data_IF_227527805010
#
_entry.id   IF_227527805010
#
_cell.length_a   1.000
_cell.length_b   1.000
_cell.length_c   1.000
_cell.angle_alpha   90.00
_cell.angle_beta   90.00
_cell.angle_gamma   90.00
#
_symmetry.space_group_name_H-M   'P 1'
#
loop_
_entity.id
_entity.type
_entity.pdbx_description
1 polymer ?
#
# COMPACT_ATOMS: atom_id res chain seq x y z
N UNK A 1 36.47 -24.74 16.91
CA UNK A 1 35.47 -24.72 14.94
C UNK A 1 34.14 -24.33 15.50
N UNK A 2 33.80 -22.98 15.28
CA UNK A 2 32.57 -22.79 15.31
C UNK A 2 31.83 -23.14 13.78
N UNK A 3 30.56 -23.94 14.06
CA UNK A 3 30.02 -24.77 13.25
C UNK A 3 28.82 -23.66 12.40
N UNK A 4 29.08 -22.90 11.41
CA UNK A 4 28.37 -22.34 10.31
C UNK A 4 26.76 -23.22 10.50
N UNK A 5 25.54 -22.46 11.32
CA UNK A 5 24.15 -23.28 10.87
C UNK A 5 23.62 -22.22 9.77
N UNK A 6 23.17 -22.66 8.52
CA UNK A 6 22.50 -22.15 7.51
C UNK A 6 21.01 -22.05 7.92
N UNK A 7 20.54 -20.78 8.07
CA UNK A 7 19.24 -20.87 7.94
C UNK A 7 18.45 -20.98 7.16
N UNK A 8 17.67 -22.10 6.31
CA UNK A 8 16.93 -22.18 5.60
C UNK A 8 15.92 -21.24 5.37
N UNK A 9 15.90 -20.67 4.17
CA UNK A 9 15.66 -19.40 3.51
C UNK A 9 14.15 -19.59 4.32
N UNK A 10 13.61 -17.78 4.45
CA UNK A 10 11.92 -17.48 4.80
C UNK A 10 11.41 -17.89 3.65
N UNK A 11 10.22 -18.93 4.52
CA UNK A 11 8.47 -19.06 3.72
C UNK A 11 8.56 -17.35 2.77
N UNK A 12 8.36 -17.80 1.50
CA UNK A 12 8.17 -17.17 0.81
C UNK A 12 6.25 -16.95 1.27
N UNK A 13 5.81 -16.37 2.02
CA UNK A 13 4.26 -15.81 2.35
C UNK A 13 3.88 -15.98 0.81
N UNK A 14 3.07 -16.45 0.82
CA UNK A 14 1.98 -16.07 -0.48
C UNK A 14 1.24 -14.65 -0.31
N UNK A 15 1.34 -14.31 -1.23
CA UNK A 15 0.83 -12.81 -1.46
C UNK A 15 -0.59 -12.93 -2.41
N UNK A 16 -1.62 -13.30 -0.84
CA UNK A 16 -2.72 -13.20 -1.13
C UNK A 16 -3.28 -11.65 -1.61
N UNK A 17 -3.37 -11.80 -3.09
CA UNK A 17 -4.12 -10.22 -3.46
C UNK A 17 -5.60 -10.22 -3.41
N UNK A 18 -6.13 -9.41 -2.42
CA UNK A 18 -7.34 -9.16 -2.66
C UNK A 18 -7.47 -7.67 -2.57
N UNK A 19 -8.81 -7.97 -3.93
CA UNK A 19 -8.71 -6.53 -4.66
C UNK A 19 -9.26 -5.21 -3.28
N UNK A 20 -9.13 -4.06 -4.12
CA UNK A 20 -8.99 -2.90 -2.98
C UNK A 20 -10.87 -2.48 -2.83
N UNK A 21 -11.22 -2.55 -1.49
CA UNK A 21 -12.00 -1.77 -1.80
C UNK A 21 -12.98 -0.84 -1.90
N UNK A 22 -14.36 -0.11 -2.36
CA UNK A 22 -14.44 1.08 -3.37
C UNK A 22 -14.45 2.84 -2.64
N UNK A 23 -14.43 2.31 -1.33
CA UNK A 23 -13.87 3.55 -0.69
C UNK A 23 -11.99 3.60 -0.60
N UNK A 24 -11.90 3.17 -0.58
CA UNK A 24 -10.01 2.53 -0.37
C UNK A 24 -9.55 3.15 -2.27
N UNK A 25 -10.49 2.44 -2.89
CA UNK A 25 -10.27 2.74 -4.57
C UNK A 25 -10.47 4.58 -4.96
N UNK A 26 -11.36 5.00 -4.04
CA UNK A 26 -11.93 6.55 -3.97
C UNK A 26 -11.03 7.52 -3.57
N UNK A 27 -10.36 7.09 -2.10
CA UNK A 27 -9.08 7.89 -1.72
C UNK A 27 -8.16 7.91 -2.71
N UNK A 28 -7.68 6.38 -2.84
CA UNK A 28 -6.17 6.47 -4.26
C UNK A 28 -6.48 7.42 -4.78
N UNK A 29 -7.90 7.37 -5.60
CA UNK A 29 -8.06 8.01 -7.02
C UNK A 29 -7.80 9.34 -7.00
N UNK A 30 -8.80 10.37 -4.96
CA UNK A 30 -8.48 11.33 -4.85
C UNK A 30 -6.96 11.88 -5.10
N UNK A 31 -6.51 11.20 -4.40
CA UNK A 31 -4.32 11.43 -4.21
C UNK A 31 -4.00 11.11 -6.41
N UNK A 32 -4.83 10.93 -6.68
CA UNK A 32 -4.33 10.74 -8.27
C UNK A 32 -4.88 12.15 -9.74
N UNK A 33 -6.00 12.27 -8.98
CA UNK A 33 -6.33 13.30 -10.11
C UNK A 33 -7.69 13.74 -9.02
N UNK A 34 -7.49 15.12 -9.73
CA UNK A 34 -8.42 16.63 -8.94
C UNK A 34 -9.65 16.55 -9.48
N UNK A 35 -9.73 16.21 -10.72
CA UNK A 35 -11.23 16.22 -11.57
C UNK A 35 -12.29 15.04 -10.86
N UNK A 36 -13.19 14.92 -10.47
CA UNK A 36 -14.44 14.11 -9.72
C UNK A 36 -14.18 12.96 -11.18
N UNK A 37 -14.46 13.15 -12.48
CA UNK A 37 -14.18 12.71 -14.04
C UNK A 37 -13.04 11.58 -14.04
N UNK A 38 -12.06 11.81 -13.49
CA UNK A 38 -10.43 11.54 -14.00
C UNK A 38 -10.59 10.72 -12.41
N UNK A 39 -11.29 11.21 -11.09
CA UNK A 39 -11.49 10.34 -10.28
C UNK A 39 -12.17 8.91 -9.94
N UNK A 40 -13.49 9.25 -10.68
CA UNK A 40 -14.48 8.06 -11.30
C UNK A 40 -13.74 7.15 -12.28
N UNK A 41 -13.24 7.41 -13.28
CA UNK A 41 -12.24 6.70 -13.99
C UNK A 41 -11.27 5.75 -13.41
N UNK A 42 -10.29 6.27 -12.85
CA UNK A 42 -9.54 5.74 -11.59
C UNK A 42 -10.11 4.45 -10.59
N UNK A 43 -11.00 4.94 -9.66
CA UNK A 43 -11.50 3.90 -9.24
C UNK A 43 -12.23 3.25 -9.67
N UNK A 44 -13.01 3.50 -10.74
CA UNK A 44 -13.79 2.08 -11.43
C UNK A 44 -12.58 1.42 -12.34
N UNK A 45 -11.31 1.36 -12.55
CA UNK A 45 -10.26 0.70 -12.57
C UNK A 45 -9.58 -0.08 -11.69
N UNK A 46 -9.34 0.38 -10.23
CA UNK A 46 -9.52 -0.09 -9.21
C UNK A 46 -9.92 -1.48 -8.70
N UNK A 47 -11.11 -1.14 -8.46
CA UNK A 47 -12.25 -2.19 -8.68
C UNK A 47 -12.71 -3.06 -9.42
N UNK A 48 -12.54 -2.49 -10.63
CA UNK A 48 -13.60 -3.23 -11.58
C UNK A 48 -14.84 -3.31 -11.84
N UNK A 49 -15.46 -2.23 -11.50
CA UNK A 49 -16.76 -2.09 -11.73
C UNK A 49 -17.10 -0.76 -12.50
N UNK A 50 -18.20 -1.03 -13.41
CA UNK A 50 -18.38 0.48 -14.41
C UNK A 50 -18.88 1.59 -13.23
N UNK A 51 -18.42 2.65 -14.42
CA UNK A 51 -18.05 4.01 -13.57
C UNK A 51 -19.86 4.70 -12.97
N UNK A 52 -20.68 3.81 -13.93
CA UNK A 52 -22.04 4.45 -13.13
C UNK A 52 -22.30 3.73 -11.55
N UNK A 53 -21.46 2.74 -11.21
CA UNK A 53 -21.87 2.50 -9.76
C UNK A 53 -20.91 3.35 -9.10
N UNK A 54 -19.79 3.95 -9.58
CA UNK A 54 -18.80 4.60 -8.44
C UNK A 54 -19.06 5.61 -8.26
N UNK A 55 -19.44 6.49 -9.41
CA UNK A 55 -20.52 7.81 -9.43
C UNK A 55 -20.42 8.42 -8.48
N UNK A 56 -21.92 7.68 -7.41
CA UNK A 56 -22.56 8.04 -6.30
C UNK A 56 -21.90 8.16 -5.23
N UNK A 57 -20.95 7.05 -4.92
CA UNK A 57 -19.79 7.12 -4.11
C UNK A 57 -18.76 8.29 -3.87
N UNK A 58 -18.47 8.05 -5.53
CA UNK A 58 -17.38 9.20 -5.33
C UNK A 58 -17.85 10.48 -5.45
N UNK A 59 -19.33 11.26 -5.60
CA UNK A 59 -19.96 12.40 -4.99
C UNK A 59 -20.30 12.72 -3.75
N UNK A 60 -20.76 11.65 -3.00
CA UNK A 60 -20.71 11.27 -1.56
C UNK A 60 -19.37 11.66 -1.01
N UNK A 61 -18.00 11.13 -1.45
CA UNK A 61 -16.98 11.30 -1.15
C UNK A 61 -15.84 12.53 -1.01
N UNK A 62 -16.52 13.14 -2.30
CA UNK A 62 -16.63 14.80 -2.63
C UNK A 62 -17.07 15.80 -1.58
N UNK A 63 -18.17 15.40 -1.24
CA UNK A 63 -18.37 16.63 0.17
C UNK A 63 -17.15 16.28 1.20
N UNK A 64 -16.69 17.55 1.36
CA UNK A 64 -15.63 17.55 2.54
C UNK A 64 -15.98 17.27 4.10
N UNK A 65 -15.95 15.75 4.31
CA UNK A 65 -15.88 15.90 5.72
C UNK A 65 -15.55 17.08 6.46
N UNK A 66 -16.33 17.66 7.35
CA UNK A 66 -15.91 18.96 8.42
C UNK A 66 -14.75 18.36 9.07
N UNK A 67 -13.75 18.19 8.37
CA UNK A 67 -12.87 18.17 9.98
C UNK A 67 -11.63 17.74 9.13
N UNK A 68 -10.22 17.92 9.55
CA UNK A 68 -9.18 16.70 9.20
C UNK A 68 -9.19 15.66 9.95
N UNK A 69 -9.80 14.72 9.28
CA UNK A 69 -9.51 12.94 9.88
C UNK A 69 -7.64 12.65 9.89
N UNK A 70 -7.28 13.02 10.96
CA UNK A 70 -6.09 13.03 11.58
C UNK A 70 -5.51 11.76 11.06
N UNK A 71 -4.94 10.96 10.35
CA UNK A 71 -4.60 9.34 10.76
C UNK A 71 -4.63 9.22 12.12
N UNK A 72 -5.54 8.84 12.80
CA UNK A 72 -5.26 8.18 13.69
C UNK A 72 -4.03 6.82 13.86
N UNK A 73 -2.93 6.99 14.54
CA UNK A 73 -1.76 6.01 14.61
C UNK A 73 -2.73 5.01 15.41
N UNK A 74 -2.50 4.03 14.67
CA UNK A 74 -3.14 2.32 15.02
C UNK A 74 -1.94 2.28 16.41
N UNK A 75 -2.90 1.74 17.59
CA UNK A 75 -1.81 1.83 18.96
C UNK A 75 -1.88 -0.09 18.41
N UNK A 76 -0.69 -0.44 18.61
CA UNK A 76 0.18 -1.95 18.89
C UNK A 76 1.10 -1.96 17.63
N UNK A 77 2.52 -1.95 17.89
CA UNK A 77 3.29 -2.50 19.50
C UNK A 77 4.38 -1.20 19.05
N UNK A 78 4.68 -2.10 20.77
CA UNK A 78 5.81 -1.47 21.45
C UNK A 78 6.61 -1.58 20.80
N UNK A 79 7.65 -0.73 19.86
CA UNK A 79 9.01 -0.45 19.70
C UNK A 79 9.23 0.74 18.63
N UNK A 80 10.28 1.62 19.25
CA UNK A 80 10.41 3.31 18.89
C UNK A 80 10.97 2.89 17.39
N UNK A 81 11.35 4.16 16.82
CA UNK A 81 12.47 3.64 15.22
C UNK A 81 13.23 2.54 15.54
N UNK A 82 13.23 1.81 14.76
CA UNK A 82 13.92 0.60 14.52
C UNK A 82 15.16 1.05 13.50
N UNK A 83 16.43 1.09 14.41
CA UNK A 83 17.57 1.57 13.74
C UNK A 83 18.50 0.41 13.13
N UNK A 84 18.21 -0.13 11.70
CA UNK A 84 18.68 -1.38 11.24
C UNK A 84 20.15 -1.13 10.39
N UNK A 85 21.54 -1.23 10.83
CA UNK A 85 22.67 -1.43 10.54
C UNK A 85 23.09 -2.64 9.36
N UNK A 86 23.12 -2.54 8.41
CA UNK A 86 23.45 -2.98 6.80
C UNK A 86 24.56 -2.84 6.65
N UNK A 87 25.79 -3.81 6.59
CA UNK A 87 26.97 -3.95 6.50
C UNK A 87 26.63 -4.18 4.59
N UNK A 88 27.37 -4.19 3.82
CA UNK A 88 27.83 -4.24 2.30
C UNK A 88 28.42 -5.07 2.01
N UNK A 89 28.14 -6.36 1.84
CA UNK A 89 29.52 -7.30 1.00
C UNK A 89 29.49 -7.14 -0.39
N UNK A 90 30.92 -6.76 -0.40
CA UNK A 90 31.17 -6.48 -1.81
C UNK A 90 30.87 -7.84 -2.63
N UNK A 91 30.58 -7.33 -3.76
CA UNK A 91 30.31 -9.01 -5.14
C UNK A 91 31.51 -9.33 -5.47
N UNK A 92 31.40 -10.69 -5.52
CA UNK A 92 32.66 -11.33 -6.08
C UNK A 92 32.82 -11.26 -7.60
N UNK A 93 34.00 -10.49 -8.03
CA UNK A 93 34.44 -10.35 -9.15
C UNK A 93 34.86 -11.63 -9.72
N UNK A 94 34.08 -12.34 -10.39
CA UNK A 94 34.59 -13.59 -11.53
C UNK A 94 35.37 -12.71 -12.30
N UNK A 95 36.48 -13.29 -12.68
CA UNK A 95 37.42 -12.84 -13.41
C UNK A 95 37.07 -14.09 -14.51
N UNK A 96 36.28 -13.53 -16.13
CA UNK A 96 36.20 -14.33 -17.06
C UNK A 96 37.97 -14.42 -17.60
#
# INVERSE_FOLDING_TARGET
MPTVRNKRGGTRSSLHFEPPTLDEAIFAAQGLADDVRGQMEIAAMLVGLPENEVRAAVLKAVRPARGPSRPSPSPCSASGPQVVVVERRAPRTIMR
#
